data_IF_211868058787
#
_entry.id   IF_211868058787
#
_cell.length_a   1.000
_cell.length_b   1.000
_cell.length_c   1.000
_cell.angle_alpha   90.00
_cell.angle_beta   90.00
_cell.angle_gamma   90.00
#
_symmetry.space_group_name_H-M   'P 1'
#
loop_
_entity.id
_entity.type
_entity.pdbx_description
1 polymer ?
#
# COMPACT_ATOMS: atom_id res chain seq x y z
N UNK A 1 -24.03 6.05 -5.63
CA UNK A 1 -22.71 5.92 -5.81
C UNK A 1 -22.52 4.71 -6.94
N UNK A 2 -21.28 5.43 -7.34
CA UNK A 2 -20.36 4.16 -7.80
C UNK A 2 -18.90 4.30 -7.41
N UNK A 3 -18.50 3.04 -7.02
CA UNK A 3 -17.61 2.72 -6.46
C UNK A 3 -16.22 1.92 -7.28
N UNK A 4 -14.96 2.62 -7.21
CA UNK A 4 -13.84 1.64 -8.07
C UNK A 4 -13.18 0.81 -6.75
N UNK A 5 -12.89 -0.22 -7.10
CA UNK A 5 -12.02 -1.28 -6.03
C UNK A 5 -10.85 -1.53 -7.36
N UNK A 6 -9.60 -0.83 -6.91
CA UNK A 6 -7.93 -1.16 -7.18
C UNK A 6 -7.49 -2.32 -6.41
N UNK A 7 -7.04 -3.12 -6.70
CA UNK A 7 -7.17 -4.89 -6.44
C UNK A 7 -6.09 -5.37 -7.11
N UNK A 8 -5.36 -6.40 -6.06
CA UNK A 8 -4.75 -7.23 -6.79
C UNK A 8 -5.27 -8.76 -7.16
N UNK A 9 -5.02 -9.52 -7.91
CA UNK A 9 -5.88 -11.39 -7.56
C UNK A 9 -5.44 -11.60 -6.38
N UNK A 10 -4.48 -11.57 -5.65
CA UNK A 10 -4.32 -12.05 -4.24
C UNK A 10 -5.42 -11.72 -3.93
N UNK A 11 -5.46 -10.36 -2.99
CA UNK A 11 -6.34 -9.71 -2.56
C UNK A 11 -7.44 -10.31 -2.44
N UNK A 12 -8.33 -10.37 -3.91
CA UNK A 12 -9.73 -10.11 -4.68
C UNK A 12 -10.01 -12.00 -3.90
N UNK A 13 -9.13 -13.07 -4.21
CA UNK A 13 -9.60 -14.38 -4.25
C UNK A 13 -9.39 -14.56 -2.41
N UNK A 14 -8.63 -13.88 -1.86
CA UNK A 14 -8.09 -13.95 -0.21
C UNK A 14 -9.03 -13.44 0.82
N UNK A 15 -8.54 -12.21 0.26
CA UNK A 15 -9.10 -11.14 1.72
C UNK A 15 -10.02 -10.20 1.90
N UNK A 16 -10.89 -10.26 0.37
CA UNK A 16 -12.13 -8.98 0.28
C UNK A 16 -13.26 -9.43 0.16
N UNK A 17 -13.85 -11.28 0.47
CA UNK A 17 -15.28 -11.67 0.12
C UNK A 17 -16.15 -10.89 0.79
N UNK A 18 -16.36 -10.71 2.24
CA UNK A 18 -17.14 -10.08 2.59
C UNK A 18 -17.31 -8.83 2.86
N UNK A 19 -16.12 -7.99 2.15
CA UNK A 19 -15.91 -6.09 2.16
C UNK A 19 -16.91 -6.01 0.90
N UNK A 20 -16.27 -6.89 -0.21
CA UNK A 20 -17.45 -6.58 -1.53
C UNK A 20 -18.56 -7.24 -1.25
N UNK A 21 -19.07 -8.10 -0.44
CA UNK A 21 -20.66 -8.37 -0.28
C UNK A 21 -20.98 -7.03 0.11
N UNK A 22 -20.77 -6.92 1.46
CA UNK A 22 -21.14 -5.91 2.03
C UNK A 22 -21.08 -4.43 0.93
N UNK A 23 -20.13 -4.09 0.05
CA UNK A 23 -20.28 -2.93 -0.41
C UNK A 23 -21.06 -3.14 -1.52
N UNK A 24 -21.29 -4.11 -2.34
CA UNK A 24 -22.20 -4.21 -3.37
C UNK A 24 -23.44 -4.19 -2.82
N UNK A 25 -23.97 -4.49 -1.63
CA UNK A 25 -25.20 -3.85 -0.91
C UNK A 25 -25.55 -2.58 -0.67
N UNK A 26 -24.32 -1.53 -0.89
CA UNK A 26 -24.50 -0.35 -0.92
C UNK A 26 -24.36 0.91 -2.01
N UNK A 27 -23.86 -0.21 -2.96
CA UNK A 27 -23.05 0.77 -4.20
C UNK A 27 -22.93 -0.06 -5.13
N UNK A 28 -22.66 0.69 -6.50
CA UNK A 28 -22.23 -0.10 -7.63
C UNK A 28 -20.50 -0.31 -7.70
N UNK A 29 -20.17 -1.83 -7.59
CA UNK A 29 -18.83 -1.79 -7.56
C UNK A 29 -18.03 -2.00 -8.71
N UNK A 30 -17.55 -0.89 -9.03
CA UNK A 30 -16.80 -1.35 -10.69
C UNK A 30 -15.27 -1.86 -10.17
N UNK A 31 -14.39 -2.69 -10.73
CA UNK A 31 -13.21 -3.80 -10.14
C UNK A 31 -11.97 -3.46 -10.96
N UNK A 32 -11.07 -2.82 -10.85
CA UNK A 32 -10.03 -2.53 -11.14
C UNK A 32 -8.89 -3.24 -10.96
N UNK A 33 -9.04 -4.61 -11.55
CA UNK A 33 -7.79 -5.49 -11.23
C UNK A 33 -6.32 -5.50 -12.08
N UNK A 34 -5.67 -4.86 -11.13
CA UNK A 34 -4.18 -3.99 -11.46
C UNK A 34 -3.61 -4.93 -12.83
N UNK A 35 -3.31 -6.38 -12.65
CA UNK A 35 -2.82 -6.63 -14.13
C UNK A 35 -3.84 -6.78 -15.29
N UNK A 36 -5.01 -6.75 -15.10
CA UNK A 36 -6.11 -6.67 -16.05
C UNK A 36 -5.94 -5.32 -16.89
N UNK A 37 -5.37 -4.34 -15.84
CA UNK A 37 -6.25 -2.50 -16.28
C UNK A 37 -5.41 -2.18 -17.08
N UNK A 38 -3.63 -2.05 -16.46
CA UNK A 38 -2.82 -1.88 -17.19
C UNK A 38 -2.20 -2.03 -17.97
N UNK A 39 -2.33 -3.33 -18.87
CA UNK A 39 -1.84 -4.00 -19.87
C UNK A 39 -3.04 -3.11 -20.85
N UNK A 40 -4.15 -2.78 -20.78
CA UNK A 40 -5.49 -2.55 -21.35
C UNK A 40 -5.56 -0.73 -21.86
N UNK A 41 -4.76 -0.27 -20.87
CA UNK A 41 -5.04 1.28 -21.06
C UNK A 41 -4.94 2.46 -22.53
N UNK A 42 -5.83 1.95 -23.26
CA UNK A 42 -6.09 3.36 -24.35
C UNK A 42 -7.49 4.43 -23.30
N UNK A 43 -6.82 5.59 -23.21
CA UNK A 43 -7.74 6.72 -22.62
C UNK A 43 -8.39 6.51 -22.06
N UNK A 44 -8.96 6.35 -20.83
CA UNK A 44 -9.73 6.09 -19.76
C UNK A 44 -10.48 7.45 -18.33
N UNK A 45 -11.67 7.37 -19.11
CA UNK A 45 -12.05 8.32 -18.44
C UNK A 45 -13.20 7.21 -17.41
N UNK A 46 -12.64 8.15 -15.81
CA UNK A 46 -13.41 7.65 -14.54
C UNK A 46 -14.25 7.87 -14.47
N UNK A 47 -15.62 7.55 -14.10
CA UNK A 47 -17.10 8.13 -13.59
C UNK A 47 -16.94 7.69 -12.06
N UNK A 48 -16.36 7.16 -11.47
CA UNK A 48 -16.31 7.02 -9.76
C UNK A 48 -16.60 8.06 -9.37
N UNK A 49 -17.33 7.67 -8.32
CA UNK A 49 -17.53 8.79 -7.25
C UNK A 49 -16.57 8.17 -6.18
N UNK A 50 -15.52 7.52 -5.92
CA UNK A 50 -14.67 7.55 -4.65
C UNK A 50 -13.89 5.76 -5.38
N UNK A 51 -12.69 6.10 -4.91
CA UNK A 51 -11.83 4.61 -5.49
C UNK A 51 -11.43 4.26 -3.71
N UNK A 52 -11.90 3.12 -3.59
CA UNK A 52 -11.24 2.25 -2.63
C UNK A 52 -9.55 1.29 -3.15
N UNK A 53 -8.54 1.15 -2.45
CA UNK A 53 -7.29 0.46 -2.77
C UNK A 53 -7.10 -0.47 -1.51
N UNK A 54 -7.10 -1.72 -2.44
CA UNK A 54 -6.78 -2.71 -1.64
C UNK A 54 -5.47 -3.89 -2.13
N UNK A 55 -4.41 -3.52 -2.06
CA UNK A 55 -3.13 -4.08 -2.72
C UNK A 55 -2.09 -3.70 -2.09
N UNK A 56 -0.97 -4.05 -2.37
CA UNK A 56 0.40 -3.16 -2.52
C UNK A 56 1.12 -3.66 -3.76
N UNK A 57 1.49 -3.03 -4.14
CA UNK A 57 2.98 -2.93 -5.64
C UNK A 57 2.74 -1.77 -6.59
N UNK A 58 4.03 -1.24 -6.82
CA UNK A 58 4.59 -0.45 -7.96
C UNK A 58 3.59 -0.25 -9.03
N UNK A 59 2.66 -1.62 -9.34
CA UNK A 59 1.73 -1.49 -10.64
C UNK A 59 0.49 -0.35 -9.80
N UNK A 60 0.25 -0.92 -8.69
CA UNK A 60 -1.16 -0.40 -8.04
C UNK A 60 -0.59 0.88 -7.43
N UNK A 61 0.40 1.42 -6.85
CA UNK A 61 0.85 2.98 -7.07
C UNK A 61 0.83 3.73 -8.21
N UNK A 62 1.67 3.41 -9.13
CA UNK A 62 1.21 4.30 -10.50
C UNK A 62 -0.11 4.33 -10.74
N UNK A 63 -1.05 3.59 -10.90
CA UNK A 63 -2.41 3.59 -11.04
C UNK A 63 -2.77 4.75 -9.79
N UNK A 64 -2.73 4.50 -8.56
CA UNK A 64 -3.71 5.49 -7.82
C UNK A 64 -2.88 6.88 -7.93
N UNK A 65 -1.73 7.09 -8.33
CA UNK A 65 -0.80 8.25 -8.60
C UNK A 65 -1.79 8.72 -10.00
N UNK A 66 -2.19 8.08 -10.72
CA UNK A 66 -2.78 8.22 -12.44
C UNK A 66 -3.59 9.04 -12.12
N UNK A 67 -4.59 8.27 -11.10
CA UNK A 67 -6.27 7.94 -10.73
C UNK A 67 -6.12 10.04 -9.87
N UNK A 68 -4.82 9.92 -9.14
CA UNK A 68 -5.07 11.34 -8.35
C UNK A 68 -4.95 12.34 -8.76
N UNK A 69 -3.49 12.44 -9.74
CA UNK A 69 -3.14 13.63 -11.01
C UNK A 69 -4.13 13.74 -11.79
N UNK A 70 -4.91 13.01 -12.27
CA UNK A 70 -5.62 12.86 -13.48
C UNK A 70 -7.40 13.72 -13.53
N UNK A 71 -7.33 13.24 -11.78
CA UNK A 71 -9.17 13.16 -11.65
C UNK A 71 -9.25 13.63 -10.58
N UNK A 72 -10.55 14.42 -10.27
CA UNK A 72 -10.42 15.05 -8.47
C UNK A 72 -11.51 13.89 -7.55
N UNK A 73 -11.48 12.63 -8.41
CA UNK A 73 -11.92 11.32 -7.57
C UNK A 73 -11.05 11.27 -6.36
N UNK A 74 -11.87 11.29 -5.15
CA UNK A 74 -10.92 10.61 -3.92
C UNK A 74 -10.50 9.24 -3.83
N UNK A 75 -8.88 9.03 -3.39
CA UNK A 75 -9.11 7.66 -3.44
C UNK A 75 -8.42 7.14 -2.20
N UNK A 76 -8.68 6.22 -1.55
CA UNK A 76 -8.90 5.59 -0.48
C UNK A 76 -8.13 4.15 -0.45
N UNK A 77 -7.07 4.08 -0.04
CA UNK A 77 -5.75 4.82 0.58
C UNK A 77 -5.37 5.69 -0.67
N UNK A 78 -4.90 6.86 -0.02
CA UNK A 78 -3.92 7.55 -1.12
C UNK A 78 -2.70 7.14 -1.48
N UNK A 79 -1.81 7.35 -2.50
CA UNK A 79 -0.51 6.87 -2.96
C UNK A 79 0.41 7.37 -1.88
N UNK A 80 0.28 9.03 -1.80
CA UNK A 80 1.36 9.03 -0.85
C UNK A 80 1.10 8.17 0.58
N UNK A 81 -0.04 7.69 1.26
CA UNK A 81 0.16 6.95 2.16
C UNK A 81 0.59 5.31 2.15
N UNK A 82 -0.06 4.80 1.00
CA UNK A 82 0.36 3.80 0.53
C UNK A 82 1.98 3.71 0.47
N UNK A 83 2.62 4.10 -0.29
CA UNK A 83 3.94 4.93 -0.23
C UNK A 83 4.88 4.84 0.75
N UNK A 84 4.30 6.03 1.54
CA UNK A 84 4.90 5.86 3.01
C UNK A 84 4.64 4.19 3.67
N UNK A 85 3.34 3.93 3.73
CA UNK A 85 3.44 2.70 4.62
C UNK A 85 4.81 1.56 4.11
N UNK A 86 4.77 1.71 2.89
CA UNK A 86 5.79 1.04 2.01
C UNK A 86 7.11 1.02 2.69
N UNK A 87 7.87 2.33 2.30
CA UNK A 87 8.58 2.99 3.25
C UNK A 87 8.94 3.37 4.54
N UNK A 88 9.53 1.97 5.15
CA UNK A 88 9.38 2.22 6.87
C UNK A 88 10.19 3.18 7.48
N UNK A 89 11.70 3.58 6.72
CA UNK A 89 12.28 4.46 7.66
C UNK A 89 11.97 5.84 7.24
N UNK A 90 11.40 5.87 5.56
CA UNK A 90 10.65 7.66 5.69
C UNK A 90 9.59 8.01 6.17
N UNK A 91 8.52 6.70 6.73
CA UNK A 91 7.42 6.66 7.37
C UNK A 91 7.95 7.10 9.21
N UNK A 92 8.76 6.19 9.59
CA UNK A 92 9.48 6.69 10.70
C UNK A 92 10.21 8.09 10.94
N UNK A 93 10.44 8.16 10.08
CA UNK A 93 11.54 9.90 9.93
C UNK A 93 10.45 10.85 9.90
N UNK A 94 8.82 10.35 9.16
CA UNK A 94 7.87 11.47 9.04
C UNK A 94 7.42 11.43 10.55
N UNK A 95 6.43 10.15 10.69
CA UNK A 95 6.13 9.93 12.42
C UNK A 95 7.10 10.89 13.48
N UNK A 96 8.20 10.60 13.56
CA UNK A 96 9.01 11.27 13.88
C UNK A 96 8.80 12.82 14.68
N UNK A 97 8.89 13.29 12.98
CA UNK A 97 8.83 14.83 13.24
C UNK A 97 7.64 15.62 13.62
N UNK A 98 6.54 14.30 13.09
CA UNK A 98 5.05 14.94 14.02
C UNK A 98 4.80 14.73 15.14
N UNK A 99 6.02 14.23 16.04
CA UNK A 99 5.81 14.32 17.71
C UNK A 99 5.10 12.83 17.77
N UNK A 100 5.27 12.04 16.68
CA UNK A 100 4.57 10.63 17.23
C UNK A 100 5.50 9.56 17.66
N UNK A 101 5.23 9.43 19.34
CA UNK A 101 6.63 8.22 18.81
C UNK A 101 6.81 6.69 18.39
N UNK A 102 8.13 6.85 17.84
CA UNK A 102 8.68 5.85 17.19
C UNK A 102 10.12 4.98 18.04
N UNK A 103 10.24 3.87 18.06
CA UNK A 103 11.48 3.24 18.63
C UNK A 103 12.13 3.79 18.09
N UNK A 104 13.89 3.97 18.49
CA UNK A 104 14.86 4.32 18.06
C UNK A 104 15.54 3.48 16.69
N UNK A 105 15.60 3.68 15.52
CA UNK A 105 15.99 3.33 14.77
C UNK A 105 17.24 3.96 13.93
N UNK A 106 17.96 3.15 13.36
CA UNK A 106 19.27 3.40 12.43
C UNK A 106 19.19 3.07 10.86
N UNK A 107 19.96 3.34 9.82
CA UNK A 107 20.23 2.89 8.31
C UNK A 107 21.36 1.49 8.83
N UNK A 108 21.61 0.42 8.27
CA UNK A 108 22.52 -0.13 8.47
C UNK A 108 23.38 -0.82 7.18
N UNK A 109 24.16 -0.80 6.61
CA UNK A 109 24.51 -1.26 5.22
C UNK A 109 24.51 -2.89 5.43
N UNK A 110 24.52 -3.24 4.20
CA UNK A 110 24.08 -4.52 3.61
C UNK A 110 25.29 -5.24 4.03
N UNK A 111 25.62 -6.20 5.00
CA UNK A 111 26.94 -7.08 4.93
C UNK A 111 27.83 -6.43 6.45
N UNK A 112 27.01 -5.18 6.73
CA UNK A 112 27.79 -4.90 8.26
C UNK A 112 26.67 -5.26 9.68
N UNK A 113 27.69 -5.80 10.40
CA UNK A 113 27.04 -6.29 11.41
C UNK A 113 26.86 -4.55 12.44
N UNK A 114 25.36 -4.34 12.80
CA UNK A 114 24.53 -3.43 13.98
C UNK A 114 25.70 -3.23 14.83
N UNK A 115 26.03 -2.02 15.26
CA UNK A 115 26.73 -1.58 16.17
C UNK A 115 26.47 -1.41 17.24
N UNK A 116 25.01 -2.35 17.97
CA UNK A 116 24.04 -2.31 18.86
C UNK A 116 23.75 -3.80 19.18
N UNK A 117 23.83 -3.90 20.83
CA UNK A 117 23.87 -5.59 21.38
C UNK A 117 22.48 -6.08 20.72
N UNK A 118 21.35 -5.28 20.81
CA UNK A 118 20.09 -5.68 21.07
C UNK A 118 19.58 -4.90 19.22
N UNK A 119 19.00 -5.57 18.71
CA UNK A 119 18.11 -4.91 17.31
C UNK A 119 17.55 -5.90 16.52
N UNK A 120 17.06 -5.29 15.63
CA UNK A 120 15.56 -5.69 14.88
C UNK A 120 15.76 -5.25 13.68
N UNK A 121 16.51 -6.32 12.34
CA UNK A 121 17.11 -5.40 11.36
C UNK A 121 15.78 -5.96 10.70
N UNK A 122 15.00 -4.58 10.03
CA UNK A 122 14.16 -4.72 8.84
C UNK A 122 14.46 -4.32 7.27
N UNK A 123 14.00 -4.74 6.29
CA UNK A 123 14.06 -4.07 5.06
C UNK A 123 13.02 -2.35 4.97
N UNK A 124 14.38 -1.47 4.24
CA UNK A 124 14.06 -0.39 4.05
C UNK A 124 12.33 -0.16 3.33
N UNK A 125 12.37 -1.17 2.35
CA UNK A 125 10.73 -1.44 2.10
C UNK A 125 10.48 -2.75 2.53
N UNK A 126 8.93 -2.83 2.73
CA UNK A 126 8.01 -3.77 3.04
C UNK A 126 8.05 -4.46 1.88
N UNK A 127 8.79 -5.69 1.64
CA UNK A 127 8.88 -6.40 0.57
C UNK A 127 8.09 -7.84 0.33
N UNK A 128 6.87 -8.22 1.05
CA UNK A 128 6.15 -9.00 0.52
C UNK A 128 5.44 -9.34 2.18
N UNK A 129 4.84 -10.57 1.87
CA UNK A 129 3.95 -11.37 2.92
C UNK A 129 4.90 -12.13 4.45
N UNK A 130 5.97 -12.16 4.35
CA UNK A 130 7.55 -12.62 5.13
C UNK A 130 6.77 -12.12 6.24
N UNK A 131 6.35 -12.98 7.08
CA UNK A 131 6.16 -13.08 8.93
C UNK A 131 7.28 -12.58 9.24
N UNK A 132 7.69 -11.29 9.98
CA UNK A 132 8.73 -10.84 10.41
C UNK A 132 9.37 -12.55 11.25
N UNK A 133 10.54 -12.88 10.88
CA UNK A 133 10.91 -13.73 12.61
C UNK A 133 12.27 -12.91 12.90
N UNK A 134 12.10 -12.27 13.97
CA UNK A 134 13.21 -11.72 15.18
C UNK A 134 14.15 -12.29 14.96
N UNK A 135 15.54 -12.28 14.74
CA UNK A 135 16.94 -12.96 14.85
C UNK A 135 17.01 -11.92 16.41
N UNK A 136 17.12 -12.72 17.92
CA UNK A 136 17.56 -12.70 18.94
C UNK A 136 18.70 -13.21 18.86
N UNK A 137 19.66 -12.10 19.22
CA UNK A 137 21.33 -12.52 19.30
C UNK A 137 21.37 -12.21 21.33
N UNK A 138 21.75 -13.08 22.08
CA UNK A 138 22.43 -12.25 23.24
C UNK A 138 23.80 -12.23 22.92
#
# INVERSE_FOLDING_TARGET
MIVGLIIDKYHLSNKVTEFLKYLKSKATVNLYIEESYLLRSSNKNFEEDVFFVKGKGDLILALVKSIEEQTSIPVINSFKAIWLAINRFLNSTFLKKAGIPVPDFSLNPEGVLPPFPNYIIKNIIDQGIYKFDPIFEE
#
